data_IF_075727876909
#
_entry.id   IF_075727876909
#
_cell.length_a   1.000
_cell.length_b   1.000
_cell.length_c   1.000
_cell.angle_alpha   90.00
_cell.angle_beta   90.00
_cell.angle_gamma   90.00
#
_symmetry.space_group_name_H-M   'P 1'
#
loop_
_entity.id
_entity.type
_entity.pdbx_description
1 polymer ?
#
# COMPACT_ATOMS: atom_id res chain seq x y z
N UNK A 1 7.51 -37.47 -3.31
CA UNK A 1 7.64 -37.68 -1.57
C UNK A 1 8.79 -36.54 -1.54
N UNK A 2 7.77 -35.51 -0.72
CA UNK A 2 8.97 -34.61 0.16
C UNK A 2 9.00 -35.11 1.62
N UNK A 3 9.95 -34.81 2.36
CA UNK A 3 10.29 -35.28 3.53
C UNK A 3 10.24 -34.09 4.40
N UNK A 4 8.93 -34.39 5.14
CA UNK A 4 8.63 -32.93 6.23
C UNK A 4 7.96 -34.21 7.39
N UNK A 5 8.82 -35.60 7.74
CA UNK A 5 8.21 -35.85 8.91
C UNK A 5 8.65 -35.34 10.34
N UNK A 6 8.03 -35.92 10.96
CA UNK A 6 7.36 -34.98 12.68
C UNK A 6 8.73 -35.01 13.32
N UNK A 7 9.49 -34.05 14.09
CA UNK A 7 10.76 -33.68 14.40
C UNK A 7 10.21 -33.26 15.56
N UNK A 8 10.14 -33.94 17.23
CA UNK A 8 9.91 -34.27 18.11
C UNK A 8 10.20 -32.31 18.80
N UNK A 9 9.49 -31.59 20.37
CA UNK A 9 9.77 -30.70 20.67
C UNK A 9 11.42 -30.54 20.58
N UNK A 10 11.92 -29.54 20.15
CA UNK A 10 13.94 -28.81 19.97
C UNK A 10 13.67 -29.02 21.54
N UNK A 11 14.89 -29.94 22.13
CA UNK A 11 15.55 -29.38 23.28
C UNK A 11 15.96 -28.52 23.54
N UNK A 12 16.10 -27.63 24.48
CA UNK A 12 16.79 -25.99 25.00
C UNK A 12 18.37 -26.46 24.95
N UNK A 13 18.94 -25.82 23.77
CA UNK A 13 20.23 -26.09 23.34
C UNK A 13 21.46 -25.16 24.30
N UNK A 14 20.24 -24.61 25.53
CA UNK A 14 21.36 -24.00 26.75
C UNK A 14 21.80 -25.33 27.83
N UNK A 15 21.53 -26.28 27.39
CA UNK A 15 21.50 -27.34 28.32
C UNK A 15 23.02 -27.74 28.45
N UNK A 16 23.62 -27.88 26.77
CA UNK A 16 24.98 -28.10 27.03
C UNK A 16 25.95 -27.64 26.61
N UNK A 17 26.02 -25.98 27.14
CA UNK A 17 26.69 -24.94 26.51
C UNK A 17 27.46 -24.45 27.45
N UNK A 18 28.82 -24.15 27.97
CA UNK A 18 29.80 -23.73 28.68
C UNK A 18 29.16 -23.18 29.51
N UNK A 19 29.51 -22.97 31.05
CA UNK A 19 29.01 -21.71 31.97
C UNK A 19 29.09 -19.98 31.33
N UNK A 20 30.26 -20.14 30.91
CA UNK A 20 30.40 -18.37 30.20
C UNK A 20 30.03 -18.01 28.96
N UNK A 21 29.24 -19.14 28.37
CA UNK A 21 28.56 -18.52 27.09
C UNK A 21 26.93 -18.98 27.36
N UNK A 22 26.57 -19.10 28.49
CA UNK A 22 25.29 -18.71 29.08
C UNK A 22 25.01 -17.44 29.37
N UNK A 23 25.69 -16.76 29.58
CA UNK A 23 25.24 -15.51 30.08
C UNK A 23 25.15 -14.88 28.78
N UNK A 24 26.36 -15.04 27.94
CA UNK A 24 26.07 -14.11 26.62
C UNK A 24 24.82 -14.27 26.31
N UNK A 25 24.28 -15.57 26.02
CA UNK A 25 22.83 -16.06 25.41
C UNK A 25 21.62 -15.39 26.33
N UNK A 26 21.84 -14.89 27.74
CA UNK A 26 21.23 -14.26 28.22
C UNK A 26 21.21 -12.68 27.92
N UNK A 27 22.07 -12.27 27.67
CA UNK A 27 22.30 -10.64 26.98
C UNK A 27 22.02 -10.38 25.76
N UNK A 28 22.03 -11.52 25.11
CA UNK A 28 21.63 -11.09 23.67
C UNK A 28 20.24 -11.75 23.18
N UNK A 29 20.15 -12.70 24.42
CA UNK A 29 18.74 -12.89 23.66
C UNK A 29 17.30 -11.69 24.18
N UNK A 30 17.08 -11.74 22.65
CA UNK A 30 16.03 -10.06 22.50
C UNK A 30 14.87 -10.55 23.46
N UNK A 31 15.36 -8.99 24.67
CA UNK A 31 14.28 -9.16 25.75
C UNK A 31 12.65 -9.33 24.82
N UNK A 32 11.83 -9.74 25.45
CA UNK A 32 10.39 -10.03 24.77
C UNK A 32 9.67 -8.62 25.08
N UNK A 33 10.09 -7.46 24.41
CA UNK A 33 9.60 -6.86 24.32
C UNK A 33 8.69 -7.40 23.23
N UNK A 34 7.22 -8.11 23.06
CA UNK A 34 6.03 -8.11 22.09
C UNK A 34 5.77 -6.95 22.31
N UNK A 35 6.10 -5.63 21.36
CA UNK A 35 5.23 -5.13 20.87
C UNK A 35 5.32 -5.40 19.77
N UNK A 36 4.15 -6.70 19.25
CA UNK A 36 3.62 -6.96 18.13
C UNK A 36 2.97 -6.24 17.98
N UNK A 37 3.25 -4.59 17.25
CA UNK A 37 2.32 -4.47 16.00
C UNK A 37 2.29 -5.33 15.45
N UNK A 38 0.84 -6.29 15.67
CA UNK A 38 0.30 -6.87 14.04
C UNK A 38 0.60 -6.26 13.30
N UNK A 39 1.84 -6.83 12.37
CA UNK A 39 2.12 -6.29 11.07
C UNK A 39 0.68 -5.69 10.40
N UNK A 40 0.72 -5.04 9.28
CA UNK A 40 -0.04 -4.80 8.30
C UNK A 40 -0.78 -6.18 8.06
N UNK A 41 -0.34 -6.55 7.48
CA UNK A 41 -0.60 -7.93 6.93
C UNK A 41 -1.02 -9.32 7.90
N UNK A 42 -0.58 -9.27 9.42
CA UNK A 42 -1.59 -10.07 9.68
C UNK A 42 -2.73 -9.37 10.31
N UNK A 43 -3.26 -8.18 10.80
CA UNK A 43 -4.48 -7.30 10.65
C UNK A 43 -5.16 -7.25 9.07
N UNK A 44 -4.69 -7.52 8.47
CA UNK A 44 -5.68 -7.60 6.92
C UNK A 44 -6.22 -9.38 7.14
N UNK A 45 -4.89 -10.10 7.08
CA UNK A 45 -4.96 -11.76 6.88
C UNK A 45 -6.39 -12.10 7.96
N UNK A 46 -6.58 -11.36 9.48
CA UNK A 46 -7.84 -11.42 10.30
C UNK A 46 -9.01 -11.22 10.07
N UNK A 47 -8.44 -9.48 9.33
CA UNK A 47 -10.10 -9.00 9.14
C UNK A 47 -10.60 -10.23 8.08
N UNK A 48 -9.65 -10.43 7.02
CA UNK A 48 -10.50 -10.99 6.15
C UNK A 48 -10.83 -12.73 6.38
N UNK A 49 -10.25 -13.21 7.49
CA UNK A 49 -10.62 -14.77 8.09
C UNK A 49 -11.80 -13.86 8.87
N UNK A 50 -12.11 -13.00 9.86
CA UNK A 50 -13.76 -12.66 10.25
C UNK A 50 -14.73 -12.48 8.98
N UNK A 51 -14.53 -11.91 7.82
CA UNK A 51 -15.09 -11.56 6.79
C UNK A 51 -15.87 -12.33 6.24
N UNK A 52 -15.00 -13.84 6.08
CA UNK A 52 -15.29 -15.04 5.58
C UNK A 52 -16.73 -14.68 4.48
N UNK A 53 -15.93 -13.63 3.81
CA UNK A 53 -16.88 -13.58 2.20
C UNK A 53 -17.13 -14.69 1.81
N UNK A 54 -18.27 -15.17 1.80
CA UNK A 54 -18.58 -16.56 0.43
C UNK A 54 -17.82 -15.68 -0.50
N UNK A 55 -17.16 -16.52 -1.91
CA UNK A 55 -16.77 -16.44 -2.79
C UNK A 55 -18.03 -15.30 -3.94
N UNK A 56 -18.03 -14.56 -4.39
CA UNK A 56 -19.07 -13.81 -4.93
C UNK A 56 -17.97 -13.37 -6.32
N UNK A 57 -18.28 -14.12 -7.72
CA UNK A 57 -18.33 -14.18 -8.80
C UNK A 57 -18.03 -12.37 -9.26
N UNK A 58 -19.15 -11.32 -8.73
CA UNK A 58 -18.96 -10.14 -8.72
C UNK A 58 -18.10 -9.13 -8.05
N UNK A 59 -17.66 -9.70 -6.74
CA UNK A 59 -16.25 -9.06 -6.16
C UNK A 59 -15.37 -9.63 -6.88
N UNK A 60 -15.07 -10.70 -7.95
CA UNK A 60 -14.08 -11.16 -8.02
C UNK A 60 -13.18 -10.16 -9.55
N UNK A 61 -14.50 -10.39 -10.32
CA UNK A 61 -14.37 -9.78 -11.63
C UNK A 61 -14.37 -8.18 -10.83
N UNK A 62 -14.96 -7.77 -10.39
CA UNK A 62 -14.45 -6.08 -10.34
C UNK A 62 -13.43 -5.68 -9.58
N UNK A 63 -12.59 -6.81 -8.59
CA UNK A 63 -11.09 -6.99 -8.45
C UNK A 63 -10.38 -6.89 -9.80
N UNK A 64 -10.10 -7.40 -10.15
CA UNK A 64 -9.75 -8.03 -11.72
C UNK A 64 -10.10 -6.91 -12.62
N UNK A 65 -10.88 -6.20 -12.91
CA UNK A 65 -11.30 -5.02 -13.89
C UNK A 65 -11.19 -3.48 -12.98
N UNK A 66 -10.51 -3.74 -12.00
CA UNK A 66 -10.25 -2.13 -11.24
C UNK A 66 -9.26 -2.53 -9.86
N UNK A 67 -7.89 -3.11 -10.81
CA UNK A 67 -6.83 -3.55 -10.39
C UNK A 67 -6.03 -1.63 -9.56
N UNK A 68 -5.51 -1.83 -8.68
CA UNK A 68 -4.58 -0.94 -8.20
C UNK A 68 -4.08 -0.02 -9.26
N UNK A 69 -3.81 -0.56 -10.17
CA UNK A 69 -3.57 0.41 -11.45
C UNK A 69 -4.20 1.03 -12.04
N UNK A 70 -5.10 0.93 -12.49
CA UNK A 70 -6.30 0.97 -13.49
C UNK A 70 -7.03 2.22 -12.29
N UNK A 71 -7.44 2.24 -10.85
CA UNK A 71 -7.80 2.90 -9.98
C UNK A 71 -6.82 4.03 -9.78
N UNK A 72 -5.45 3.94 -10.13
CA UNK A 72 -4.95 4.82 -9.80
C UNK A 72 -4.57 5.87 -11.14
N UNK A 73 -4.74 5.09 -12.45
CA UNK A 73 -5.23 6.10 -13.34
C UNK A 73 -6.68 6.78 -13.77
N UNK A 74 -7.51 5.73 -12.96
CA UNK A 74 -9.13 7.13 -12.40
C UNK A 74 -8.63 7.84 -11.48
N UNK A 75 -8.58 7.89 -10.97
CA UNK A 75 -7.75 9.18 -9.62
C UNK A 75 -6.73 10.27 -10.61
N UNK A 76 -5.76 9.89 -11.50
CA UNK A 76 -5.04 10.72 -12.24
C UNK A 76 -5.72 10.96 -13.14
N UNK A 77 -7.06 10.54 -14.13
CA UNK A 77 -7.46 10.91 -15.06
C UNK A 77 -7.76 12.61 -15.73
N UNK A 78 -8.19 13.11 -14.51
CA UNK A 78 -7.65 14.84 -15.17
C UNK A 78 -6.48 15.23 -15.18
N UNK A 79 -5.14 15.25 -14.99
CA UNK A 79 -4.07 14.85 -15.33
C UNK A 79 -3.42 14.44 -16.39
N UNK A 80 -4.12 13.55 -16.94
CA UNK A 80 -3.82 12.76 -18.03
C UNK A 80 -4.32 13.43 -19.11
N UNK A 81 -6.01 13.89 -18.84
CA UNK A 81 -6.23 14.90 -19.90
C UNK A 81 -6.14 16.08 -20.32
N UNK A 82 -5.01 16.76 -19.45
CA UNK A 82 -3.81 17.96 -19.24
C UNK A 82 -3.23 17.67 -20.25
N UNK A 83 -2.22 16.03 -20.25
CA UNK A 83 -1.21 15.87 -21.06
C UNK A 83 -1.60 15.63 -22.77
N UNK A 84 -2.78 15.38 -22.78
CA UNK A 84 -3.47 15.07 -24.56
C UNK A 84 -4.38 16.38 -24.83
N UNK A 85 -4.32 17.48 -24.03
CA UNK A 85 -4.63 18.79 -24.39
C UNK A 85 -3.41 19.46 -24.88
N UNK A 86 -2.59 18.99 -24.23
CA UNK A 86 -0.56 19.76 -24.86
C UNK A 86 -0.44 19.50 -25.64
N UNK A 87 -0.62 17.81 -25.93
CA UNK A 87 -0.38 17.62 -27.22
C UNK A 87 -1.36 18.08 -28.42
N UNK A 88 -2.93 18.07 -28.31
CA UNK A 88 -3.15 18.68 -29.11
C UNK A 88 -2.74 20.23 -29.99
N UNK A 89 -3.08 21.14 -28.64
CA UNK A 89 -1.99 22.95 -28.69
C UNK A 89 -0.45 22.59 -29.37
N UNK A 90 0.08 21.16 -29.06
CA UNK A 90 1.46 21.41 -29.75
C UNK A 90 1.54 21.44 -31.30
N UNK A 91 0.55 20.54 -31.68
CA UNK A 91 0.58 20.56 -33.03
C UNK A 91 0.70 21.80 -34.04
N UNK A 92 -0.14 23.24 -33.07
CA UNK A 92 -0.10 24.58 -33.92
C UNK A 92 0.96 25.27 -33.28
N UNK A 93 1.59 24.97 -32.05
CA UNK A 93 2.70 26.50 -31.74
C UNK A 93 4.12 25.63 -31.43
N UNK A 94 5.03 25.53 -31.82
CA UNK A 94 6.20 25.55 -32.24
C UNK A 94 6.41 25.64 -30.51
N UNK A 95 7.75 24.83 -30.09
CA UNK A 95 8.82 25.00 -28.65
C UNK A 95 8.26 25.10 -27.41
N UNK A 96 6.96 24.91 -27.00
CA UNK A 96 6.91 24.26 -25.61
C UNK A 96 6.33 22.55 -25.26
N UNK A 97 7.23 22.23 -24.05
CA UNK A 97 7.47 20.71 -24.23
C UNK A 97 6.34 20.22 -22.73
N UNK A 98 5.35 19.46 -23.43
CA UNK A 98 4.50 18.88 -22.44
C UNK A 98 4.99 18.46 -21.23
N UNK A 99 6.55 17.87 -21.72
CA UNK A 99 6.95 17.27 -20.43
C UNK A 99 6.53 17.87 -18.93
N UNK A 100 6.06 18.76 -18.30
CA UNK A 100 5.58 19.61 -16.95
C UNK A 100 4.16 18.62 -16.91
N UNK A 101 3.68 18.27 -18.16
CA UNK A 101 2.22 17.61 -17.37
C UNK A 101 2.58 15.90 -17.59
N UNK A 102 3.71 15.98 -18.24
CA UNK A 102 3.94 14.23 -18.24
C UNK A 102 4.53 14.22 -16.91
N UNK A 103 5.18 14.71 -16.32
CA UNK A 103 5.89 14.22 -15.44
C UNK A 103 4.79 14.81 -14.05
N UNK A 104 3.88 15.61 -14.06
CA UNK A 104 2.81 15.81 -12.88
C UNK A 104 1.45 14.27 -13.03
N UNK A 105 1.33 13.79 -14.40
CA UNK A 105 0.70 12.59 -14.52
C UNK A 105 1.53 11.60 -13.99
N UNK A 106 2.84 11.38 -14.31
CA UNK A 106 3.22 9.88 -13.97
C UNK A 106 3.92 10.25 -12.28
N UNK A 107 3.67 11.24 -11.39
CA UNK A 107 3.80 11.37 -10.74
C UNK A 107 2.74 10.77 -9.50
N UNK A 108 1.96 11.45 -10.14
CA UNK A 108 0.09 11.15 -9.47
C UNK A 108 -0.32 9.90 -9.54
N UNK A 109 0.29 8.97 -10.53
CA UNK A 109 0.09 7.61 -10.77
C UNK A 109 1.03 6.77 -10.05
N UNK A 110 2.32 7.11 -9.75
CA UNK A 110 3.18 6.35 -8.85
C UNK A 110 2.50 6.60 -6.94
N UNK A 111 2.11 8.19 -7.03
CA UNK A 111 1.81 8.56 -5.64
C UNK A 111 0.81 7.32 -5.31
N UNK A 112 -0.32 7.53 -6.13
CA UNK A 112 -1.44 6.46 -6.13
C UNK A 112 -1.39 5.18 -6.04
N UNK A 113 -0.77 4.14 -6.92
CA UNK A 113 0.13 3.28 -6.93
C UNK A 113 0.28 2.96 -5.56
N UNK A 114 1.29 3.46 -5.06
CA UNK A 114 1.87 3.14 -3.95
C UNK A 114 0.94 3.31 -2.51
N UNK A 115 -0.05 4.28 -2.36
CA UNK A 115 -0.62 4.44 -1.36
C UNK A 115 -1.74 3.21 -1.47
N UNK A 116 -2.20 2.52 -2.91
CA UNK A 116 -3.58 1.49 -2.71
C UNK A 116 -2.57 0.19 -2.82
N UNK A 117 -1.03 -0.09 -2.58
CA UNK A 117 -0.37 -0.83 -2.20
C UNK A 117 -0.25 -1.05 -0.83
N UNK A 118 0.23 0.30 0.13
CA UNK A 118 -0.21 0.69 1.13
C UNK A 118 -1.16 0.45 1.99
N UNK A 119 -2.48 0.37 0.95
CA UNK A 119 -3.90 0.42 2.12
C UNK A 119 -4.09 -0.95 0.93
N UNK A 120 -3.38 -1.59 1.29
CA UNK A 120 -4.25 -2.97 0.81
C UNK A 120 -4.77 -3.35 -0.49
N UNK A 121 -5.33 -2.22 -1.13
CA UNK A 121 -6.58 -2.03 -1.74
C UNK A 121 -7.43 -3.22 -2.80
N UNK A 122 -5.63 -4.01 -3.21
CA UNK A 122 -6.42 -5.58 -3.99
C UNK A 122 -6.80 -6.30 -3.07
N UNK A 123 -6.68 -6.31 -1.60
CA UNK A 123 -7.22 -7.13 -0.94
C UNK A 123 -8.55 -6.71 -0.20
N UNK A 124 -9.11 -5.64 -0.10
CA UNK A 124 -10.92 -5.12 -0.12
C UNK A 124 -11.44 -6.72 -0.11
N UNK A 125 -12.27 -6.66 1.19
CA UNK A 125 -13.36 -7.72 0.73
C UNK A 125 -14.43 -7.36 0.63
N UNK A 126 -14.84 -6.53 -0.33
CA UNK A 126 -15.99 -5.28 -0.32
C UNK A 126 -15.95 -4.42 -1.94
N UNK A 127 -16.58 -4.61 -2.73
CA UNK A 127 -16.96 -3.36 -3.79
C UNK A 127 -17.16 -2.00 -2.92
N UNK A 128 -17.79 -1.82 -1.83
CA UNK A 128 -18.28 -0.93 -1.25
C UNK A 128 -16.68 -0.52 -0.22
N UNK A 129 -15.62 -1.46 -0.08
CA UNK A 129 -14.68 -1.37 0.56
C UNK A 129 -13.52 -0.84 -0.12
N UNK A 130 -13.37 -0.98 -1.62
CA UNK A 130 -12.25 -0.87 -2.44
C UNK A 130 -12.48 0.49 -2.84
N UNK A 131 -14.36 0.66 -3.10
CA UNK A 131 -14.69 1.95 -3.31
C UNK A 131 -14.13 3.20 -2.66
N UNK A 132 -14.62 2.97 -1.28
CA UNK A 132 -14.03 4.10 -0.03
C UNK A 132 -12.15 3.60 0.22
N UNK A 133 -11.49 2.88 -0.18
CA UNK A 133 -10.24 3.91 -0.42
C UNK A 133 -9.89 4.20 -1.18
N UNK A 134 -10.13 3.72 -2.58
CA UNK A 134 -9.94 4.75 -4.03
C UNK A 134 -9.83 6.11 -3.69
N UNK A 135 -11.65 6.29 -3.14
CA UNK A 135 -12.04 7.75 -2.40
C UNK A 135 -10.81 8.15 -1.55
N UNK A 136 -10.97 7.99 -0.71
CA UNK A 136 -9.55 8.03 0.33
C UNK A 136 -8.38 8.35 0.17
N UNK A 137 -7.74 7.21 -0.93
CA UNK A 137 -6.59 7.71 -1.54
C UNK A 137 -6.52 8.82 -2.46
N UNK A 138 -7.39 9.57 -3.23
CA UNK A 138 -7.91 10.53 -4.01
C UNK A 138 -7.72 11.76 -3.28
N UNK A 139 -8.66 12.47 -2.06
CA UNK A 139 -8.65 12.87 -1.07
C UNK A 139 -7.63 13.29 -0.21
N UNK A 140 -6.74 12.35 0.00
CA UNK A 140 -5.50 12.47 0.48
C UNK A 140 -4.61 13.07 0.00
N UNK A 141 -4.65 12.90 -1.41
CA UNK A 141 -3.72 13.10 -2.33
C UNK A 141 -3.82 14.74 -2.79
N UNK A 142 -5.19 15.08 -3.17
CA UNK A 142 -6.14 16.44 -3.06
C UNK A 142 -5.27 17.11 -2.10
N UNK A 143 -5.46 16.58 -0.98
CA UNK A 143 -5.30 17.14 0.54
C UNK A 143 -3.81 18.00 0.63
N UNK A 144 -2.58 16.81 -0.02
CA UNK A 144 -1.33 17.08 0.28
C UNK A 144 -0.52 17.58 -0.95
N UNK A 145 -0.58 17.23 -1.97
CA UNK A 145 -0.47 17.95 -3.34
C UNK A 145 -1.28 18.79 -4.10
N UNK A 146 -2.61 19.39 -3.27
CA UNK A 146 -3.18 19.93 -4.66
C UNK A 146 -4.17 18.79 -5.67
N UNK A 147 -5.00 19.48 -6.28
CA UNK A 147 -5.76 18.79 -7.13
C UNK A 147 -5.14 18.31 -8.87
N UNK A 148 -4.30 19.09 -9.59
CA UNK A 148 -3.33 18.87 -10.07
C UNK A 148 -1.69 18.47 -9.96
N UNK A 149 -1.56 17.95 -8.22
CA UNK A 149 -0.17 17.68 -7.45
C UNK A 149 0.59 18.73 -8.33
N UNK A 150 0.17 20.41 -7.55
CA UNK A 150 1.37 21.54 -7.94
C UNK A 150 2.28 21.55 -7.11
N UNK A 151 1.66 21.20 -5.78
CA UNK A 151 3.07 21.43 -4.75
C UNK A 151 3.61 19.80 -4.37
N UNK A 152 4.18 18.93 -5.15
CA UNK A 152 4.90 17.80 -5.41
C UNK A 152 5.68 18.16 -4.63
N UNK A 153 6.56 17.51 -3.24
CA UNK A 153 7.62 17.69 -2.42
C UNK A 153 7.88 16.89 -1.62
N UNK A 154 8.97 16.81 -0.90
CA UNK A 154 9.39 15.66 0.00
C UNK A 154 8.88 16.04 1.36
N UNK A 155 8.61 17.18 1.54
CA UNK A 155 7.87 17.45 3.14
C UNK A 155 6.17 16.70 3.12
N UNK A 156 5.67 17.37 1.99
CA UNK A 156 4.71 17.24 1.45
C UNK A 156 3.95 15.53 1.14
N UNK A 157 5.40 14.75 1.11
CA UNK A 157 5.37 13.34 0.51
C UNK A 157 5.01 12.61 2.26
N UNK A 158 6.45 13.28 2.86
CA UNK A 158 6.27 12.36 4.59
C UNK A 158 4.49 12.74 5.05
N UNK A 159 4.18 14.00 4.58
CA UNK A 159 2.37 14.09 5.46
C UNK A 159 1.90 13.26 4.72
N UNK A 160 1.86 12.91 3.76
CA UNK A 160 1.19 12.03 2.59
C UNK A 160 1.04 10.47 3.51
N UNK A 161 2.31 10.37 3.34
CA UNK A 161 3.12 8.97 4.02
C UNK A 161 2.16 8.37 5.12
N UNK A 162 2.12 9.36 6.20
CA UNK A 162 1.77 9.29 7.92
C UNK A 162 0.28 9.66 7.58
N UNK A 163 -0.12 10.18 6.62
CA UNK A 163 -2.03 10.22 6.86
C UNK A 163 -2.49 8.92 5.95
N UNK A 164 -1.29 8.14 5.38
CA UNK A 164 -1.89 6.88 4.88
C UNK A 164 -1.80 6.16 5.93
N UNK A 165 -0.95 5.84 6.96
CA UNK A 165 -0.90 5.33 7.61
C UNK A 165 -1.87 5.11 8.97
N UNK A 166 -2.58 6.51 9.11
CA UNK A 166 -3.74 7.08 9.96
C UNK A 166 -4.79 6.31 8.94
N UNK A 167 -5.13 6.23 8.11
CA UNK A 167 -5.65 6.20 7.17
C UNK A 167 -6.38 4.59 6.70
N UNK A 168 -5.07 3.70 6.70
CA UNK A 168 -4.98 2.09 7.15
C UNK A 168 -5.48 1.79 8.55
N UNK A 169 -5.58 2.26 9.67
CA UNK A 169 -6.16 2.22 10.70
C UNK A 169 -7.60 2.74 10.75
N UNK A 170 -7.98 2.99 9.67
CA UNK A 170 -9.77 3.14 9.75
C UNK A 170 -10.14 2.35 8.56
N UNK A 171 -10.01 2.31 7.72
CA UNK A 171 -10.13 1.61 6.25
C UNK A 171 -9.92 -0.15 6.79
N UNK A 172 -9.41 -0.30 7.84
CA UNK A 172 -8.90 -2.19 8.15
C UNK A 172 -9.36 -1.85 10.29
N UNK A 173 -10.50 -1.88 9.92
CA UNK A 173 -11.02 -2.49 11.44
C UNK A 173 -11.79 -3.25 11.51
#
# INVERSE_FOLDING_TARGET
MWPFGSSKPEKDVTSELPEELKDFYKEVTPTKQRVTLDSKDERVAKILNRQKAHYTHELDQFKRDYLAQKASAINCAELQAAVLKCYEGWLFFGADNCSAEIKRASKCNELQERAFQKLRYNDCYSQRQCSAIRYLVDQLFIKNFGQLGENVNDELQVNFEKDLDNAFEKVWK
#
